data_IF_386102387267
#
_entry.id   IF_386102387267
#
_cell.length_a   1.000
_cell.length_b   1.000
_cell.length_c   1.000
_cell.angle_alpha   90.00
_cell.angle_beta   90.00
_cell.angle_gamma   90.00
#
_symmetry.space_group_name_H-M   'P 1'
#
loop_
_entity.id
_entity.type
_entity.pdbx_description
1 polymer ?
#
# COMPACT_ATOMS: atom_id res chain seq x y z
N UNK A 1 -3.50 10.12 -22.35
CA UNK A 1 -4.30 9.54 -23.36
C UNK A 1 -5.59 9.08 -22.73
N UNK A 2 -6.41 9.50 -23.33
CA UNK A 2 -7.95 8.61 -22.51
C UNK A 2 -8.05 7.65 -23.89
N UNK A 3 -8.87 6.48 -22.78
CA UNK A 3 -9.33 5.44 -23.66
C UNK A 3 -10.86 5.90 -24.46
N UNK A 4 -11.00 4.69 -24.93
CA UNK A 4 -12.14 4.63 -26.11
C UNK A 4 -13.24 5.18 -25.27
N UNK A 5 -13.48 4.55 -24.18
CA UNK A 5 -14.46 4.80 -23.35
C UNK A 5 -14.57 6.41 -22.32
N UNK A 6 -13.34 6.88 -22.66
CA UNK A 6 -13.41 8.46 -22.02
C UNK A 6 -12.61 8.41 -20.77
N UNK A 7 -12.13 6.85 -20.48
CA UNK A 7 -11.41 7.25 -19.10
C UNK A 7 -9.45 7.01 -19.23
N UNK A 8 -9.20 7.99 -18.43
CA UNK A 8 -7.54 8.25 -18.60
C UNK A 8 -6.69 7.11 -17.45
N UNK A 9 -5.98 6.04 -17.93
CA UNK A 9 -5.63 5.19 -17.20
C UNK A 9 -4.26 6.11 -15.96
N UNK A 10 -4.74 5.37 -15.51
CA UNK A 10 -3.56 5.67 -14.01
C UNK A 10 -3.50 4.81 -12.52
N UNK A 11 -2.55 4.73 -12.33
CA UNK A 11 -2.01 4.08 -10.58
C UNK A 11 -2.20 4.78 -9.47
N UNK A 12 -3.10 4.29 -8.47
CA UNK A 12 -3.00 4.69 -7.16
C UNK A 12 -1.83 4.10 -6.46
N UNK A 13 -1.59 4.52 -5.04
CA UNK A 13 -0.31 4.34 -4.04
C UNK A 13 -0.76 3.84 -2.80
N UNK A 14 -1.25 2.99 -2.19
CA UNK A 14 -1.23 2.62 -1.04
C UNK A 14 0.28 1.92 -0.40
N UNK A 15 0.47 3.37 0.80
CA UNK A 15 1.64 2.90 1.34
C UNK A 15 2.22 2.83 2.89
N UNK A 16 2.02 1.37 3.26
CA UNK A 16 2.01 0.97 4.75
C UNK A 16 3.20 1.25 5.30
N UNK A 17 3.45 1.84 6.60
CA UNK A 17 4.57 2.17 6.78
C UNK A 17 4.84 -0.19 8.17
N UNK A 18 5.83 0.16 9.10
CA UNK A 18 5.71 -0.90 9.85
C UNK A 18 4.55 -1.33 10.63
N UNK A 19 3.88 -0.37 11.04
CA UNK A 19 2.61 -0.36 11.82
C UNK A 19 1.55 -0.82 11.24
N UNK A 20 1.76 -0.81 9.60
CA UNK A 20 0.32 -1.14 8.95
C UNK A 20 -0.38 0.32 8.87
N UNK A 21 -0.17 1.32 9.22
CA UNK A 21 -0.12 2.30 8.84
C UNK A 21 -0.42 2.97 7.04
N UNK A 22 -1.29 3.66 6.71
CA UNK A 22 -0.90 4.24 5.45
C UNK A 22 -0.25 5.94 5.34
N UNK A 23 0.68 5.95 4.03
CA UNK A 23 0.54 7.27 3.99
C UNK A 23 -0.84 8.16 3.59
N UNK A 24 -0.43 9.25 3.46
CA UNK A 24 -1.99 10.00 3.78
C UNK A 24 -1.41 11.41 3.28
N UNK A 25 -1.11 11.88 2.24
CA UNK A 25 -0.93 13.51 1.94
C UNK A 25 -1.95 14.67 1.80
N UNK A 26 -0.98 15.67 2.25
CA UNK A 26 -2.55 17.02 1.81
C UNK A 26 -2.01 17.46 0.31
N UNK A 27 -2.94 17.90 -0.18
CA UNK A 27 -3.14 18.36 -1.44
C UNK A 27 -2.49 19.77 -1.59
N UNK A 28 -1.77 20.04 -2.33
CA UNK A 28 -1.10 21.68 -2.21
C UNK A 28 -2.30 22.55 -2.66
N UNK A 29 -2.08 23.73 -1.48
CA UNK A 29 -3.49 24.74 -1.36
C UNK A 29 -4.80 24.01 -1.25
N UNK A 30 -5.07 22.86 -0.74
CA UNK A 30 -6.54 22.33 -0.70
C UNK A 30 -6.25 21.80 0.89
N UNK A 31 -7.20 21.61 1.32
CA UNK A 31 -7.42 21.01 2.47
C UNK A 31 -8.16 19.63 2.33
N UNK A 32 -7.82 19.07 1.48
CA UNK A 32 -8.51 17.41 0.69
C UNK A 32 -6.87 16.62 0.99
N UNK A 33 -7.25 15.30 1.92
CA UNK A 33 -6.42 14.65 1.71
C UNK A 33 -6.50 13.59 0.93
N UNK A 34 -5.67 12.59 0.22
CA UNK A 34 -5.49 11.51 -0.61
C UNK A 34 -3.87 10.86 -0.05
N UNK A 35 -4.21 9.53 -1.17
CA UNK A 35 -3.58 8.80 -1.54
C UNK A 35 -2.58 9.14 -2.79
N UNK A 36 -1.34 8.85 -3.15
CA UNK A 36 -0.43 9.17 -4.42
C UNK A 36 -1.17 8.68 -5.63
N UNK A 37 -0.98 9.30 -6.67
CA UNK A 37 -1.51 8.60 -7.85
C UNK A 37 -1.36 9.41 -8.81
N UNK A 38 -1.10 8.55 -10.06
CA UNK A 38 -0.91 9.78 -11.39
C UNK A 38 -0.87 8.42 -12.68
N UNK A 39 -0.72 8.99 -13.94
CA UNK A 39 -1.10 8.97 -14.90
C UNK A 39 -0.09 7.96 -15.53
N UNK A 40 -0.63 6.80 -15.85
CA UNK A 40 -0.18 6.08 -17.42
C UNK A 40 0.22 6.39 -18.06
N UNK A 41 1.49 6.62 -18.76
CA UNK A 41 1.91 7.06 -20.03
C UNK A 41 1.82 6.04 -21.11
N UNK A 42 2.49 6.09 -22.27
CA UNK A 42 2.05 5.63 -23.73
C UNK A 42 3.41 4.75 -23.86
N UNK A 43 3.00 3.24 -23.52
CA UNK A 43 4.30 2.34 -23.45
C UNK A 43 4.76 1.81 -22.22
N UNK A 44 4.02 2.61 -21.16
CA UNK A 44 4.73 2.63 -19.33
C UNK A 44 3.45 1.62 -19.25
N UNK A 45 4.07 0.73 -18.71
CA UNK A 45 3.40 -0.47 -17.62
C UNK A 45 2.71 0.16 -16.08
N UNK A 46 1.61 -0.29 -15.86
CA UNK A 46 1.25 0.45 -14.47
C UNK A 46 2.09 0.03 -13.20
N UNK A 47 3.56 -0.98 -13.60
CA UNK A 47 4.58 -0.98 -12.35
C UNK A 47 5.71 -0.24 -12.33
N UNK A 48 5.64 0.21 -13.69
CA UNK A 48 6.72 1.52 -14.13
C UNK A 48 5.97 2.85 -13.83
N UNK A 49 4.92 2.95 -14.00
CA UNK A 49 4.46 4.19 -13.67
C UNK A 49 3.82 4.39 -12.29
N UNK A 50 3.82 3.22 -11.67
CA UNK A 50 3.42 3.29 -9.93
C UNK A 50 5.04 3.64 -9.08
N UNK A 51 6.32 2.83 -10.08
CA UNK A 51 7.60 3.69 -9.32
C UNK A 51 7.63 5.09 -9.90
N UNK A 52 7.69 5.58 -11.06
CA UNK A 52 7.50 7.11 -11.17
C UNK A 52 6.85 7.98 -10.42
N UNK A 53 5.69 7.26 -10.22
CA UNK A 53 4.49 8.45 -9.82
C UNK A 53 5.19 8.78 -8.24
N UNK A 54 5.63 7.37 -7.69
CA UNK A 54 6.40 7.54 -5.75
C UNK A 54 7.34 8.02 -6.19
N UNK A 55 8.62 8.33 -7.42
CA UNK A 55 9.62 8.97 -7.08
C UNK A 55 9.07 10.53 -7.24
N UNK A 56 8.13 11.08 -7.65
CA UNK A 56 7.94 12.24 -8.32
C UNK A 56 7.13 12.98 -7.36
N UNK A 57 6.14 11.89 -6.50
CA UNK A 57 5.35 12.94 -5.52
C UNK A 57 5.52 12.32 -4.54
N UNK A 58 5.97 11.13 -4.01
CA UNK A 58 6.79 11.20 -2.62
C UNK A 58 8.19 11.10 -2.44
N UNK A 59 9.00 11.09 -3.44
CA UNK A 59 10.80 11.03 -3.17
C UNK A 59 11.37 9.90 -3.21
N UNK A 60 10.29 8.50 -2.96
CA UNK A 60 10.92 6.87 -2.81
C UNK A 60 11.14 6.63 -3.95
N UNK A 61 12.21 5.54 -3.98
CA UNK A 61 12.72 4.81 -4.50
C UNK A 61 12.23 3.61 -4.73
N UNK A 62 12.57 2.29 -5.73
CA UNK A 62 12.18 1.44 -6.00
C UNK A 62 12.86 0.39 -4.45
N UNK A 63 14.27 0.56 -3.75
CA UNK A 63 14.75 0.07 -3.05
C UNK A 63 14.42 1.03 -1.65
N UNK A 64 13.18 1.57 -1.79
CA UNK A 64 12.57 2.10 -0.12
C UNK A 64 11.44 1.36 -0.24
N UNK A 65 11.00 0.41 -0.58
CA UNK A 65 9.48 -0.38 -0.98
C UNK A 65 9.85 -1.76 -1.45
N UNK A 66 8.37 -2.31 -0.91
CA UNK A 66 8.47 -3.72 -1.18
C UNK A 66 7.08 -3.71 -2.14
N UNK A 67 7.15 -4.05 -2.90
CA UNK A 67 5.30 -4.58 -3.97
C UNK A 67 4.75 -5.65 -2.62
N UNK A 68 3.42 -5.59 -2.05
CA UNK A 68 2.81 -6.32 -1.22
C UNK A 68 1.84 -7.02 -2.41
N UNK A 69 1.40 -5.99 -2.94
CA UNK A 69 0.31 -6.79 -3.98
C UNK A 69 -0.04 -5.45 -4.70
N UNK A 70 -1.50 -5.84 -5.62
CA UNK A 70 -1.93 -4.91 -6.18
C UNK A 70 -3.36 -5.11 -6.98
N UNK A 71 -4.54 -4.20 -6.99
CA UNK A 71 -5.78 -4.64 -7.44
C UNK A 71 -5.67 -5.59 -8.33
N UNK A 72 -6.67 -6.59 -8.87
CA UNK A 72 -6.12 -7.29 -10.18
C UNK A 72 -7.57 -6.79 -11.28
N UNK A 73 -8.63 -5.97 -10.75
CA UNK A 73 -8.92 -5.64 -12.35
C UNK A 73 -8.98 -4.06 -12.15
N UNK A 74 -9.12 -3.10 -12.97
CA UNK A 74 -9.22 -1.80 -12.92
C UNK A 74 -10.41 -1.13 -12.29
N UNK A 75 -10.33 -0.50 -10.85
CA UNK A 75 -11.21 0.30 -10.33
C UNK A 75 -11.55 2.04 -11.18
N UNK A 76 -12.95 1.92 -11.29
CA UNK A 76 -13.29 3.40 -11.89
C UNK A 76 -14.26 4.63 -11.03
N UNK A 77 -13.81 5.99 -11.72
CA UNK A 77 -14.84 7.11 -10.94
C UNK A 77 -14.90 7.32 -12.20
N UNK A 78 -16.02 8.10 -12.08
CA UNK A 78 -16.34 9.36 -12.97
C UNK A 78 -16.16 10.57 -11.95
N UNK A 79 -16.11 11.51 -12.93
CA UNK A 79 -15.77 13.19 -12.21
C UNK A 79 -16.55 13.68 -12.41
N UNK A 80 -16.92 14.90 -11.80
CA UNK A 80 -18.61 15.71 -12.02
C UNK A 80 -17.65 16.20 -13.15
N UNK A 81 -18.92 17.00 -14.33
CA UNK A 81 -18.43 17.87 -14.99
C UNK A 81 -18.01 18.98 -14.78
N UNK A 82 -18.67 19.64 -13.51
CA UNK A 82 -18.08 20.77 -12.73
C UNK A 82 -16.81 20.96 -12.37
N UNK A 83 -16.05 19.77 -12.15
CA UNK A 83 -14.62 19.52 -11.97
C UNK A 83 -13.68 18.92 -13.00
N UNK A 84 -14.40 18.85 -14.42
CA UNK A 84 -13.84 18.67 -15.79
C UNK A 84 -13.91 20.01 -15.96
N UNK A 85 -12.22 20.25 -16.67
CA UNK A 85 -11.90 21.38 -17.40
C UNK A 85 -12.13 21.69 -18.69
N UNK A 86 -13.14 22.53 -19.27
CA UNK A 86 -13.58 22.90 -19.90
C UNK A 86 -12.80 22.78 -21.54
N UNK A 87 -11.63 22.28 -21.40
CA UNK A 87 -11.02 21.83 -22.74
C UNK A 87 -10.95 20.41 -23.06
N UNK A 88 -11.46 19.61 -22.17
CA UNK A 88 -11.61 18.28 -21.65
C UNK A 88 -13.09 17.79 -21.95
N UNK A 89 -14.41 18.97 -21.58
CA UNK A 89 -15.64 18.37 -21.91
C UNK A 89 -15.76 17.64 -23.06
N UNK A 90 -16.52 16.30 -23.08
CA UNK A 90 -16.95 15.44 -24.01
C UNK A 90 -16.17 14.06 -24.57
N UNK A 91 -15.03 14.51 -23.99
CA UNK A 91 -13.96 13.03 -24.34
C UNK A 91 -13.60 12.50 -22.92
N UNK A 92 -13.66 13.58 -21.79
CA UNK A 92 -13.32 12.55 -20.56
C UNK A 92 -14.09 12.63 -19.67
N UNK A 93 -14.13 11.50 -18.99
CA UNK A 93 -15.45 10.84 -18.12
C UNK A 93 -15.27 10.61 -16.68
N UNK A 94 -13.50 10.51 -16.88
CA UNK A 94 -12.99 10.17 -15.62
C UNK A 94 -11.72 9.35 -15.53
N UNK A 95 -10.96 8.26 -14.95
CA UNK A 95 -10.15 7.38 -14.44
C UNK A 95 -10.30 6.11 -14.38
N UNK A 96 -9.39 5.18 -14.70
CA UNK A 96 -9.56 3.85 -14.33
C UNK A 96 -8.20 3.40 -14.00
N UNK A 97 -7.96 3.32 -12.54
CA UNK A 97 -7.04 2.68 -11.93
C UNK A 97 -6.90 1.87 -11.21
N UNK A 98 -5.41 1.40 -11.82
CA UNK A 98 -4.50 -0.25 -10.65
C UNK A 98 -4.45 0.37 -9.72
N UNK A 99 -4.60 -0.63 -8.35
CA UNK A 99 -3.89 0.36 -6.84
C UNK A 99 -3.09 -0.56 -6.39
N UNK A 100 -1.60 -0.17 -6.06
CA UNK A 100 -0.99 -1.05 -5.66
C UNK A 100 -0.73 -0.72 -4.09
N UNK A 101 -0.59 -1.76 -3.40
CA UNK A 101 -0.23 -2.20 -1.87
C UNK A 101 1.65 -2.18 -1.53
N UNK A 102 1.95 -1.33 -1.41
CA UNK A 102 3.52 -0.66 -0.61
C UNK A 102 3.83 -1.23 0.90
N UNK A 103 5.27 -1.53 1.24
CA UNK A 103 5.61 -1.73 2.00
C UNK A 103 6.50 -0.84 2.18
N UNK A 104 6.68 0.20 3.44
CA UNK A 104 8.00 0.92 3.17
C UNK A 104 8.94 -0.19 4.10
N UNK A 105 10.29 0.01 3.41
CA UNK A 105 11.18 -1.00 3.63
C UNK A 105 12.63 0.12 4.24
N UNK A 106 12.19 1.70 3.50
CA UNK A 106 13.37 2.80 3.95
C UNK A 106 12.60 3.01 5.68
N UNK A 107 13.43 4.39 5.05
CA UNK A 107 12.97 5.38 6.91
C UNK A 107 11.93 6.22 6.60
N UNK A 108 11.38 7.12 7.49
CA UNK A 108 10.36 7.78 7.10
C UNK A 108 11.19 9.01 6.66
N UNK A 109 12.66 9.20 6.95
CA UNK A 109 13.21 10.13 6.25
C UNK A 109 13.21 10.58 4.66
N UNK A 110 13.59 8.90 4.09
CA UNK A 110 13.61 9.41 2.76
C UNK A 110 12.17 9.54 1.95
N UNK A 111 10.93 9.86 2.75
CA UNK A 111 10.24 10.75 2.15
C UNK A 111 9.86 11.90 2.06
N UNK A 112 9.89 12.50 0.71
CA UNK A 112 10.64 13.95 0.26
C UNK A 112 9.23 14.27 -0.50
N UNK A 113 8.35 15.57 -0.47
CA UNK A 113 7.33 15.62 -1.05
C UNK A 113 8.14 16.83 -2.07
N UNK A 114 9.23 17.21 -2.38
CA UNK A 114 9.95 18.22 -2.93
C UNK A 114 10.31 18.03 -4.38
N UNK A 115 10.71 16.99 -4.44
CA UNK A 115 11.06 16.47 -5.35
C UNK A 115 10.76 16.69 -7.11
N UNK A 116 9.51 16.86 -7.20
CA UNK A 116 8.93 16.93 -8.19
C UNK A 116 8.96 18.81 -8.30
N UNK A 117 8.98 19.85 -9.43
CA UNK A 117 8.71 21.27 -9.78
C UNK A 117 7.40 21.41 -9.53
N UNK A 118 6.33 20.79 -9.58
CA UNK A 118 5.05 20.78 -8.95
C UNK A 118 4.41 19.88 -7.98
N UNK A 119 4.99 19.86 -7.02
CA UNK A 119 4.48 18.97 -6.09
C UNK A 119 3.05 18.86 -5.92
N UNK A 120 2.44 17.77 -5.59
CA UNK A 120 0.73 17.42 -5.31
C UNK A 120 0.92 17.86 -4.05
N UNK A 121 1.82 17.42 -3.54
CA UNK A 121 1.75 17.51 -1.55
C UNK A 121 2.29 18.70 -0.88
N UNK A 122 1.60 18.76 -0.02
CA UNK A 122 2.61 20.43 0.59
C UNK A 122 2.70 19.64 2.47
N UNK A 123 1.98 18.70 2.57
CA UNK A 123 2.31 17.72 4.21
C UNK A 123 1.79 16.05 3.60
N UNK A 124 2.34 15.47 4.99
CA UNK A 124 1.89 14.38 5.16
C UNK A 124 1.85 13.88 6.39
N UNK A 125 1.33 12.56 6.82
CA UNK A 125 1.42 11.37 8.24
C UNK A 125 1.03 10.23 7.36
N UNK A 126 1.16 9.55 8.69
CA UNK A 126 0.76 8.11 8.59
C UNK A 126 -0.63 8.39 9.20
N UNK A 127 -1.71 7.22 8.97
CA UNK A 127 -2.95 7.67 9.55
C UNK A 127 -3.77 5.89 9.35
N UNK A 128 -4.59 5.20 9.93
CA UNK A 128 -5.06 4.09 10.12
C UNK A 128 -5.56 3.65 9.14
N UNK A 129 -5.30 2.28 8.24
CA UNK A 129 -5.36 2.08 7.44
C UNK A 129 -6.90 1.77 7.11
N UNK A 130 -7.24 1.93 7.62
CA UNK A 130 -9.59 2.43 7.52
C UNK A 130 -9.05 4.06 7.81
N UNK A 131 -9.12 4.59 6.17
CA UNK A 131 -9.26 6.11 6.70
C UNK A 131 -10.34 6.45 6.47
N UNK A 132 -10.92 7.73 7.08
CA UNK A 132 -12.48 8.23 7.37
C UNK A 132 -12.33 8.79 6.06
N UNK A 133 -13.22 8.03 5.17
CA UNK A 133 -13.73 8.33 3.61
C UNK A 133 -14.70 10.14 3.88
N UNK A 134 -14.81 10.48 4.96
CA UNK A 134 -15.43 11.87 4.60
C UNK A 134 -14.41 12.76 4.13
N UNK A 135 -13.01 12.58 4.68
CA UNK A 135 -11.98 13.00 4.45
C UNK A 135 -11.80 13.34 2.93
N UNK A 136 -12.26 12.29 1.80
CA UNK A 136 -12.32 12.11 0.33
C UNK A 136 -12.90 13.10 -0.22
N UNK A 137 -12.65 13.72 -0.83
CA UNK A 137 -13.63 14.16 -2.32
C UNK A 137 -14.58 12.88 -2.34
N UNK A 138 -15.96 12.87 -2.65
CA UNK A 138 -16.91 12.24 -2.86
C UNK A 138 -17.01 11.46 -3.90
N UNK A 139 -16.63 11.64 -5.08
CA UNK A 139 -16.50 11.07 -6.30
C UNK A 139 -15.42 9.78 -6.49
N UNK A 140 -14.19 9.92 -5.34
CA UNK A 140 -13.16 9.39 -4.91
C UNK A 140 -13.37 7.93 -4.27
N UNK A 141 -14.40 8.32 -3.00
CA UNK A 141 -14.90 7.29 -2.04
C UNK A 141 -15.07 5.95 -2.39
N UNK A 142 -15.68 6.24 -3.51
CA UNK A 142 -16.19 4.02 -3.61
C UNK A 142 -14.68 3.23 -4.26
N UNK A 143 -14.16 4.19 -4.93
CA UNK A 143 -12.75 3.59 -5.63
C UNK A 143 -12.01 3.17 -4.19
N UNK A 144 -11.67 3.96 -3.62
CA UNK A 144 -11.06 4.02 -1.79
C UNK A 144 -11.23 2.83 -1.61
N UNK A 145 -12.53 2.66 -0.72
CA UNK A 145 -13.38 1.58 -0.44
C UNK A 145 -13.02 0.44 -1.01
N UNK A 146 -12.96 0.09 -1.84
CA UNK A 146 -12.96 -0.76 -3.11
C UNK A 146 -11.46 -1.09 -2.97
N UNK A 147 -10.32 -0.28 -3.32
CA UNK A 147 -9.24 -0.40 -3.09
C UNK A 147 -8.78 -1.11 -1.79
N UNK A 148 -9.13 -0.50 -0.85
CA UNK A 148 -8.83 -0.48 0.87
C UNK A 148 -9.18 -2.21 1.04
N UNK A 149 -10.43 -2.58 0.50
CA UNK A 149 -11.10 -3.60 1.03
C UNK A 149 -10.75 -4.88 0.12
N UNK A 150 -9.83 -4.50 -0.86
CA UNK A 150 -9.59 -5.97 -1.95
C UNK A 150 -7.87 -5.73 -0.78
N UNK A 151 -7.31 -5.09 -1.10
CA UNK A 151 -5.79 -5.16 -0.80
C UNK A 151 -5.82 -5.40 1.08
N UNK A 152 -7.14 -5.27 1.98
CA UNK A 152 -6.61 -5.15 3.35
C UNK A 152 -6.04 -6.90 3.61
N UNK A 153 -6.70 -7.56 2.11
CA UNK A 153 -6.69 -9.08 2.76
C UNK A 153 -5.05 -10.09 2.81
N UNK A 154 -4.26 -9.04 2.47
CA UNK A 154 -2.67 -8.59 2.38
C UNK A 154 -1.75 -8.49 3.52
N UNK A 155 -2.90 -7.39 4.44
CA UNK A 155 -2.25 -7.03 5.86
C UNK A 155 -1.56 -7.67 6.60
N UNK A 156 -2.36 -9.58 6.97
CA UNK A 156 -2.21 -10.49 7.91
C UNK A 156 -0.84 -11.41 7.32
N UNK A 157 -0.38 -11.23 6.17
CA UNK A 157 0.39 -12.02 5.25
C UNK A 157 1.79 -11.87 5.79
N UNK A 158 2.42 -10.74 6.33
CA UNK A 158 3.66 -10.10 6.79
C UNK A 158 4.24 -11.01 8.16
N UNK A 159 3.42 -11.75 8.52
CA UNK A 159 4.53 -12.76 9.76
C UNK A 159 4.42 -13.96 9.42
N UNK A 160 6.12 -14.06 8.74
CA UNK A 160 6.76 -15.02 8.94
C UNK A 160 8.32 -14.69 8.66
N UNK A 161 8.90 -14.95 10.14
CA UNK A 161 9.95 -14.52 9.92
C UNK A 161 10.94 -15.52 9.10
N UNK A 162 12.38 -14.81 8.89
CA UNK A 162 13.77 -16.12 8.07
C UNK A 162 13.82 -16.77 9.33
N UNK A 163 13.45 -18.06 9.01
CA UNK A 163 13.99 -19.36 9.71
C UNK A 163 14.48 -20.32 8.83
N UNK A 164 15.04 -20.39 7.99
CA UNK A 164 15.76 -21.23 7.24
C UNK A 164 17.51 -21.72 7.82
N UNK A 165 17.34 -23.36 8.48
CA UNK A 165 17.62 -24.54 7.95
C UNK A 165 19.39 -24.24 7.78
N UNK A 166 19.68 -24.49 9.13
CA UNK A 166 21.20 -25.21 9.18
C UNK A 166 21.56 -25.82 10.82
N UNK A 167 21.78 -26.64 10.36
CA UNK A 167 22.57 -27.87 10.90
C UNK A 167 22.00 -28.92 10.70
N UNK A 168 22.26 -30.28 10.30
CA UNK A 168 22.13 -31.86 9.91
C UNK A 168 23.20 -32.04 11.30
N UNK A 169 22.60 -32.72 12.20
CA UNK A 169 23.18 -33.90 13.15
C UNK A 169 22.31 -35.06 13.03
N UNK A 170 23.02 -35.93 12.17
CA UNK A 170 22.69 -37.34 12.56
C UNK A 170 22.31 -38.12 13.81
N UNK A 171 21.92 -38.43 14.48
CA UNK A 171 21.54 -39.61 15.58
C UNK A 171 20.55 -40.58 15.75
N UNK A 172 20.88 -41.93 15.06
CA UNK A 172 20.69 -43.09 15.59
C UNK A 172 21.52 -42.97 16.40
N UNK A 173 21.01 -43.61 18.14
CA UNK A 173 21.06 -44.18 19.25
C UNK A 173 20.51 -44.44 20.11
N UNK A 174 19.00 -45.20 20.27
CA UNK A 174 19.12 -45.99 21.67
C UNK A 174 19.61 -46.90 22.22
N UNK A 175 20.26 -46.83 23.40
CA UNK A 175 20.03 -47.35 24.36
C UNK A 175 18.96 -47.54 25.39
N UNK A 176 18.59 -49.04 25.81
CA UNK A 176 17.40 -49.56 26.94
C UNK A 176 18.18 -49.15 28.32
N UNK A 177 17.21 -49.37 29.37
CA UNK A 177 17.39 -49.60 30.79
C UNK A 177 18.43 -48.65 31.65
N UNK A 178 17.52 -48.40 32.76
CA UNK A 178 16.65 -49.30 33.72
C UNK A 178 16.62 -48.59 35.31
N UNK A 179 15.39 -48.77 35.98
CA UNK A 179 15.08 -48.27 37.36
C UNK A 179 15.15 -46.98 37.84
N UNK A 180 15.33 -46.90 39.02
CA UNK A 180 13.87 -47.25 39.95
C UNK A 180 13.31 -45.76 40.98
N UNK A 181 12.11 -45.94 40.93
CA UNK A 181 10.76 -46.06 42.42
C UNK A 181 11.63 -44.67 43.30
N UNK A 182 11.06 -43.28 43.49
CA UNK A 182 11.12 -42.88 44.76
C UNK A 182 9.60 -42.19 44.80
N UNK A 183 8.83 -42.19 45.21
CA UNK A 183 6.97 -41.28 45.64
C UNK A 183 7.80 -40.18 47.04
N UNK A 184 7.32 -38.92 46.85
CA UNK A 184 6.29 -38.76 47.94
C UNK A 184 6.41 -36.91 48.08
N UNK A 185 5.14 -36.31 47.90
CA UNK A 185 4.79 -35.33 48.87
C UNK A 185 4.96 -33.83 48.53
N UNK A 186 4.56 -32.87 48.59
CA UNK A 186 3.06 -32.13 49.45
C UNK A 186 2.61 -31.25 48.64
N UNK A 187 1.10 -30.87 48.97
CA UNK A 187 1.05 -29.28 49.13
C UNK A 187 1.61 -28.15 47.88
N UNK A 188 0.23 -27.68 47.34
CA UNK A 188 -0.74 -26.62 47.62
C UNK A 188 -0.47 -25.39 48.60
N UNK A 189 -0.37 -24.30 48.14
CA UNK A 189 -0.67 -22.62 48.31
C UNK A 189 0.18 -21.99 47.48
N UNK A 190 -0.57 -20.87 46.80
CA UNK A 190 -1.73 -19.85 47.49
C UNK A 190 -2.69 -19.73 46.51
#
# INVERSE_FOLDING_TARGET
MIDRNGYRPNVGIILLNSKNEVFWGKRIRQNSWQFPQGGIKSGESPEQAMYRELSEEIGLRPNHVEIVGRTRDWLRYEVPDRWIRREWRGNYKGQKQIWYLLRLIGRDSDVSLRRSAHPEFDAWRWNQYWIELDSVVEFKRKVYKQALTELSRLLKTDSCPNQSIGAGYDQKILPKGSKEILADQLEVNE
#
